data_IF_961219093592
#
_entry.id   IF_961219093592
#
_cell.length_a   1.000
_cell.length_b   1.000
_cell.length_c   1.000
_cell.angle_alpha   90.00
_cell.angle_beta   90.00
_cell.angle_gamma   90.00
#
_symmetry.space_group_name_H-M   'P 1'
#
loop_
_entity.id
_entity.type
_entity.pdbx_description
1 polymer ?
#
# COMPACT_ATOMS: atom_id res chain seq x y z
N UNK A 1 2.16 -17.02 -2.90
CA UNK A 1 2.64 -16.08 -2.33
C UNK A 1 2.15 -15.50 -0.81
N UNK A 2 1.48 -15.19 -0.67
CA UNK A 2 0.64 -14.88 0.44
C UNK A 2 0.27 -16.37 1.55
N UNK A 3 0.03 -17.54 0.55
CA UNK A 3 -0.03 -18.54 1.36
C UNK A 3 1.28 -19.26 1.63
N UNK A 4 2.28 -19.26 1.14
CA UNK A 4 3.73 -19.91 1.48
C UNK A 4 4.48 -18.93 2.77
N UNK A 5 4.21 -17.93 3.00
CA UNK A 5 4.43 -17.00 4.22
C UNK A 5 3.60 -17.52 5.23
N UNK A 6 2.13 -17.65 5.02
CA UNK A 6 1.38 -18.26 5.41
C UNK A 6 1.77 -19.80 6.35
N UNK A 7 2.03 -20.49 5.26
CA UNK A 7 2.38 -22.02 5.83
C UNK A 7 3.92 -22.00 6.78
N UNK A 8 4.27 -20.98 6.64
CA UNK A 8 6.08 -21.01 7.44
C UNK A 8 5.44 -20.24 8.58
N UNK A 9 4.60 -19.64 9.33
CA UNK A 9 4.01 -19.02 10.02
C UNK A 9 3.66 -19.49 11.44
N UNK A 10 4.04 -19.42 12.60
CA UNK A 10 3.25 -20.18 13.52
C UNK A 10 1.88 -19.80 13.75
N UNK A 11 1.30 -20.90 13.82
CA UNK A 11 -0.48 -21.29 14.11
C UNK A 11 -0.95 -19.97 15.10
N UNK A 12 -1.73 -19.29 14.43
CA UNK A 12 -2.52 -18.00 15.06
C UNK A 12 -1.94 -17.18 14.80
N UNK A 13 -0.89 -16.86 14.46
CA UNK A 13 -0.05 -15.74 13.45
C UNK A 13 -0.71 -15.48 12.10
N UNK A 14 -1.07 -13.56 12.16
CA UNK A 14 -1.65 -13.55 10.40
C UNK A 14 -0.08 -13.53 9.66
N UNK A 15 -0.63 -13.08 8.52
CA UNK A 15 0.31 -12.98 7.65
C UNK A 15 -0.01 -11.04 7.87
N UNK A 16 1.21 -10.51 7.96
CA UNK A 16 1.56 -8.90 8.61
C UNK A 16 1.23 -8.02 6.55
N UNK A 17 0.65 -7.90 6.27
CA UNK A 17 0.81 -6.51 4.78
C UNK A 17 0.97 -5.56 5.45
N UNK A 18 1.75 -4.59 4.87
CA UNK A 18 2.05 -3.33 4.51
C UNK A 18 1.72 -2.47 2.98
N UNK A 19 0.66 -1.80 3.22
CA UNK A 19 0.47 -0.96 2.07
C UNK A 19 0.30 -0.18 2.21
N UNK A 20 0.48 0.98 0.81
CA UNK A 20 0.61 2.17 0.64
C UNK A 20 -0.08 3.16 -0.11
N UNK A 21 -1.48 3.88 -0.27
CA UNK A 21 -1.89 5.07 -1.28
C UNK A 21 -3.01 4.28 -1.01
N UNK A 22 -4.11 4.36 -1.81
CA UNK A 22 -5.10 3.08 -2.05
C UNK A 22 -5.18 2.58 -4.03
N UNK A 23 -4.84 1.50 -3.38
CA UNK A 23 -5.09 0.93 -4.77
C UNK A 23 -5.65 -0.78 -4.63
N UNK A 24 -7.28 -0.07 -4.30
CA UNK A 24 -8.54 -0.83 -4.00
C UNK A 24 -9.17 -0.82 -5.12
N UNK A 25 -10.49 -1.35 -4.60
CA UNK A 25 -11.84 -1.06 -6.03
C UNK A 25 -12.33 0.00 -5.71
N UNK A 26 -12.60 0.77 -4.82
CA UNK A 26 -12.79 2.03 -5.00
C UNK A 26 -12.03 3.45 -6.26
N UNK A 27 -10.82 2.69 -6.24
CA UNK A 27 -9.51 3.46 -7.37
C UNK A 27 -9.29 3.03 -8.62
N UNK A 28 -9.46 1.28 -8.83
CA UNK A 28 -9.69 0.14 -9.42
C UNK A 28 -11.34 -0.63 -9.76
N UNK A 29 -11.06 -1.42 -10.37
CA UNK A 29 -12.45 -2.31 -10.65
C UNK A 29 -12.27 -3.04 -9.65
N UNK A 30 -13.53 -3.59 -9.52
CA UNK A 30 -13.54 -5.26 -8.71
C UNK A 30 -12.82 -5.43 -7.26
N UNK A 31 -12.04 -6.33 -7.10
CA UNK A 31 -10.92 -6.56 -6.23
C UNK A 31 -9.96 -5.77 -6.04
N UNK A 32 -9.74 -4.33 -6.77
CA UNK A 32 -8.27 -3.72 -6.67
C UNK A 32 -7.25 -4.60 -7.46
N UNK A 33 -6.12 -4.25 -7.20
CA UNK A 33 -5.03 -4.18 -7.39
C UNK A 33 -3.94 -4.76 -6.22
N UNK A 34 -3.22 -3.89 -5.13
CA UNK A 34 -2.69 -4.34 -4.48
C UNK A 34 -3.62 -5.08 -3.38
N UNK A 35 -5.04 -4.67 -3.14
CA UNK A 35 -5.84 -5.27 -2.26
C UNK A 35 -6.59 -6.53 -2.73
N UNK A 36 -6.15 -6.97 -4.05
CA UNK A 36 -6.63 -8.24 -4.67
C UNK A 36 -6.06 -9.41 -4.11
N UNK A 37 -4.83 -9.19 -3.87
CA UNK A 37 -4.24 -10.83 -3.43
C UNK A 37 -4.47 -11.02 -1.80
N UNK A 38 -5.13 -9.81 -0.93
CA UNK A 38 -5.38 -9.84 0.46
C UNK A 38 -7.21 -10.04 0.45
N UNK A 39 -7.58 -10.11 -0.42
CA UNK A 39 -9.05 -10.18 0.04
C UNK A 39 -9.20 -11.85 -0.38
N UNK A 40 -8.74 -12.36 -1.70
CA UNK A 40 -8.01 -13.30 -2.20
C UNK A 40 -8.12 -14.27 -0.92
N UNK A 41 -6.89 -13.72 -0.54
CA UNK A 41 -6.21 -14.94 0.52
C UNK A 41 -7.25 -14.78 2.15
N UNK A 42 -7.22 -13.76 2.35
CA UNK A 42 -8.81 -13.61 3.63
C UNK A 42 -9.86 -14.17 3.39
N UNK A 43 -10.27 -14.36 2.02
CA UNK A 43 -11.54 -15.74 1.48
C UNK A 43 -11.07 -17.49 1.37
N UNK A 44 -9.65 -17.11 0.96
CA UNK A 44 -9.29 -18.74 1.26
C UNK A 44 -9.33 -19.20 2.77
N UNK A 45 -9.24 -17.99 3.96
CA UNK A 45 -9.47 -18.39 5.49
C UNK A 45 -7.60 -18.86 5.82
N UNK A 46 -7.12 -17.34 5.38
CA UNK A 46 -5.83 -16.93 5.87
C UNK A 46 -6.31 -15.92 6.30
N UNK A 47 -5.53 -16.16 7.44
CA UNK A 47 -5.51 -15.19 8.40
C UNK A 47 -4.55 -13.87 8.07
N UNK A 48 -4.85 -12.52 8.02
CA UNK A 48 -4.19 -11.51 7.64
C UNK A 48 -4.85 -10.12 8.46
N UNK A 49 -3.59 -9.43 8.94
CA UNK A 49 -3.10 -8.17 9.25
C UNK A 49 -2.81 -7.18 8.79
N UNK A 50 -3.26 -6.05 7.79
CA UNK A 50 -3.19 -5.14 7.35
C UNK A 50 -2.79 -3.73 8.10
N UNK A 51 -1.45 -3.31 7.74
CA UNK A 51 -1.37 -1.94 8.13
C UNK A 51 -1.39 -1.22 6.59
N UNK A 52 -2.92 -0.48 7.06
CA UNK A 52 -2.40 0.73 5.88
C UNK A 52 -2.20 2.54 6.38
N UNK A 53 -0.87 2.58 5.80
CA UNK A 53 -0.28 3.93 5.57
C UNK A 53 -1.50 5.39 5.45
N UNK A 54 -1.59 6.25 6.27
CA UNK A 54 -2.33 7.51 5.58
C UNK A 54 -2.30 8.01 4.49
N UNK A 55 -0.99 7.94 4.19
CA UNK A 55 -0.63 8.56 2.52
C UNK A 55 -0.70 9.47 2.78
N UNK A 56 -0.17 9.98 3.37
CA UNK A 56 0.07 12.03 3.62
C UNK A 56 0.56 12.72 2.41
N UNK A 57 -0.16 14.07 1.77
CA UNK A 57 -0.98 14.50 1.99
C UNK A 57 -2.85 14.38 2.07
N UNK A 58 -3.20 13.69 1.04
CA UNK A 58 -4.21 13.48 1.11
C UNK A 58 -5.10 11.95 1.80
N UNK A 59 -4.17 11.37 2.48
CA UNK A 59 -4.65 10.44 3.39
C UNK A 59 -5.87 9.51 2.55
N UNK A 60 -5.17 8.68 1.17
CA UNK A 60 -5.59 7.93 0.65
C UNK A 60 -6.00 6.56 1.48
N UNK A 61 -4.77 6.21 1.80
CA UNK A 61 -5.16 5.17 3.36
C UNK A 61 -6.53 4.82 4.03
N UNK A 62 -7.09 5.94 3.96
CA UNK A 62 -8.26 6.20 4.58
C UNK A 62 -9.43 5.42 3.92
N UNK A 63 -9.45 5.51 2.42
CA UNK A 63 -10.08 4.84 1.90
C UNK A 63 -9.88 2.89 1.60
N UNK A 64 -8.39 2.88 1.79
CA UNK A 64 -8.03 1.82 2.07
C UNK A 64 -9.10 0.89 3.37
N UNK A 65 -8.27 1.78 4.33
CA UNK A 65 -8.91 0.94 5.57
C UNK A 65 -10.59 0.95 5.50
N UNK A 66 -11.21 1.97 5.25
CA UNK A 66 -12.59 1.55 4.93
C UNK A 66 -13.13 0.72 4.05
N UNK A 67 -12.48 0.23 2.95
CA UNK A 67 -12.31 -0.86 1.95
C UNK A 67 -12.04 -2.44 2.85
N UNK A 68 -11.08 -2.85 3.66
CA UNK A 68 -10.09 -3.97 3.94
C UNK A 68 -11.69 -3.58 5.41
N UNK A 69 -12.05 -2.41 6.30
CA UNK A 69 -13.16 -2.85 6.62
C UNK A 69 -14.48 -3.60 6.31
N UNK A 70 -14.87 -2.74 5.12
CA UNK A 70 -15.52 -3.65 4.80
C UNK A 70 -15.98 -4.98 3.83
N UNK A 71 -14.68 -5.32 3.85
CA UNK A 71 -14.39 -6.74 3.27
C UNK A 71 -14.04 -7.48 5.24
N UNK A 72 -14.38 -6.90 5.86
CA UNK A 72 -14.04 -7.87 7.36
C UNK A 72 -12.25 -8.23 7.65
N UNK A 73 -11.22 -7.58 6.79
CA UNK A 73 -9.45 -7.76 6.88
C UNK A 73 -9.09 -6.64 8.20
N UNK A 74 -9.07 -7.48 8.87
CA UNK A 74 -8.17 -7.49 9.71
C UNK A 74 -7.17 -5.74 9.60
N UNK A 75 -7.33 -4.49 10.11
CA UNK A 75 -6.13 -3.96 9.98
C UNK A 75 -6.00 -2.85 10.64
N UNK A 76 -4.80 -1.75 10.62
CA UNK A 76 -4.75 -0.28 11.71
C UNK A 76 -4.37 0.80 10.33
N UNK A 77 -4.79 1.86 10.70
CA UNK A 77 -4.26 2.53 9.91
C UNK A 77 -3.49 3.62 10.85
N UNK A 78 -2.17 3.52 9.85
CA UNK A 78 -0.83 4.12 10.93
C UNK A 78 -0.54 5.35 9.83
N UNK A 79 0.47 6.18 10.67
CA UNK A 79 0.97 6.88 9.95
C UNK A 79 2.21 6.63 9.08
N UNK A 80 2.46 7.22 7.91
CA UNK A 80 3.16 6.96 6.82
C UNK A 80 4.51 6.75 7.24
N UNK A 81 5.55 6.81 8.22
CA UNK A 81 6.70 6.87 8.50
C UNK A 81 6.19 6.07 9.54
N UNK A 82 5.12 4.79 10.34
CA UNK A 82 5.73 4.00 10.50
C UNK A 82 6.15 2.31 10.54
N UNK A 83 5.49 2.90 9.53
CA UNK A 83 5.81 1.48 8.33
C UNK A 83 7.39 0.98 7.79
N UNK A 84 8.30 2.06 8.09
CA UNK A 84 10.02 1.19 8.20
C UNK A 84 9.87 0.93 9.85
N UNK A 85 9.34 1.80 10.64
CA UNK A 85 9.22 1.03 12.20
C UNK A 85 9.27 -0.27 12.55
N UNK A 86 7.88 -0.62 11.51
CA UNK A 86 7.23 -1.95 11.79
C UNK A 86 7.96 -3.11 11.19
N UNK A 87 9.07 -2.69 9.92
CA UNK A 87 9.58 -3.42 9.22
C UNK A 87 11.03 -4.06 10.10
N UNK A 88 11.42 -2.76 10.18
CA UNK A 88 12.52 -2.76 11.38
C UNK A 88 12.59 -4.03 12.96
N UNK A 89 11.02 -3.84 13.21
CA UNK A 89 11.08 -4.88 14.10
C UNK A 89 10.24 -6.65 14.10
N UNK A 90 10.37 -6.42 12.57
CA UNK A 90 9.50 -7.68 12.17
C UNK A 90 8.08 -8.41 12.24
N UNK A 91 7.71 -6.66 12.01
CA UNK A 91 6.18 -7.09 11.92
C UNK A 91 5.65 -6.73 10.88
N UNK A 92 6.36 -6.69 9.92
CA UNK A 92 5.89 -6.92 8.15
C UNK A 92 6.26 -7.84 7.76
N UNK A 93 5.38 -9.03 7.13
CA UNK A 93 5.79 -9.83 6.50
C UNK A 93 6.28 -9.63 4.66
N UNK A 94 5.08 -8.62 4.55
CA UNK A 94 5.62 -8.43 3.01
C UNK A 94 4.48 -7.25 2.66
N UNK A 95 5.20 -6.61 1.75
CA UNK A 95 4.90 -5.09 1.45
C UNK A 95 4.17 -5.08 -0.23
N UNK A 96 2.78 -4.69 -0.28
CA UNK A 96 2.16 -5.04 -1.85
C UNK A 96 1.51 -3.48 -1.75
N UNK A 97 1.70 -3.00 -2.94
CA UNK A 97 1.57 -1.59 -3.39
C UNK A 97 0.31 -1.96 -4.38
N UNK A 98 0.23 -0.79 -5.09
CA UNK A 98 -0.44 -0.61 -6.86
C UNK A 98 0.66 0.46 -7.03
N UNK A 99 0.33 0.74 -8.39
CA UNK A 99 1.22 1.73 -9.25
C UNK A 99 0.28 2.64 -9.85
N UNK A 100 0.59 4.28 -9.91
CA UNK A 100 0.20 5.19 -11.04
C UNK A 100 0.60 4.95 -12.27
N UNK A 101 2.15 4.61 -12.92
CA UNK A 101 2.69 4.04 -13.96
C UNK A 101 3.60 3.27 -13.72
N UNK A 102 4.13 2.20 -14.52
CA UNK A 102 4.83 1.46 -14.67
C UNK A 102 5.96 1.56 -16.04
N UNK A 103 6.96 1.55 -15.70
CA UNK A 103 8.17 2.22 -17.08
C UNK A 103 8.14 0.54 -18.15
N UNK A 104 8.84 0.85 -19.41
CA UNK A 104 8.88 -0.41 -19.77
C UNK A 104 10.33 -1.20 -19.06
N UNK A 105 10.99 -0.57 -18.98
CA UNK A 105 12.61 -0.72 -17.64
C UNK A 105 11.96 -1.67 -16.26
N UNK A 106 11.08 -1.09 -16.34
CA UNK A 106 10.22 -2.03 -14.92
C UNK A 106 10.46 -1.18 -14.05
N UNK A 107 10.73 0.32 -13.61
CA UNK A 107 10.96 1.71 -12.91
C UNK A 107 9.34 1.94 -12.68
N UNK A 108 8.93 1.95 -11.52
CA UNK A 108 7.50 2.52 -10.75
C UNK A 108 7.54 3.45 -10.20
N UNK A 109 6.37 4.16 -11.21
CA UNK A 109 5.84 5.12 -10.13
C UNK A 109 4.90 4.76 -9.15
N UNK A 110 4.57 5.46 -8.54
CA UNK A 110 3.11 5.39 -7.52
C UNK A 110 3.44 6.60 -6.85
N UNK A 111 2.19 6.90 -5.81
CA UNK A 111 2.20 7.64 -4.44
C UNK A 111 3.48 8.22 -3.58
N UNK A 112 4.02 9.29 -3.38
CA UNK A 112 4.79 10.05 -2.30
C UNK A 112 5.03 8.62 -1.17
N UNK A 113 6.09 8.46 -1.02
CA UNK A 113 6.53 7.17 0.06
C UNK A 113 6.51 6.34 -0.40
N UNK A 114 6.91 5.94 -1.18
CA UNK A 114 6.28 4.09 -1.96
C UNK A 114 7.80 3.80 -1.94
N UNK A 115 8.84 4.71 -2.07
CA UNK A 115 10.57 4.72 -2.64
C UNK A 115 11.12 4.33 -1.08
N UNK A 116 10.87 5.31 -0.19
CA UNK A 116 10.94 5.35 1.46
C UNK A 116 10.56 4.03 1.99
N UNK A 117 9.62 3.08 1.41
CA UNK A 117 9.06 2.20 1.79
C UNK A 117 9.65 0.95 1.13
N UNK A 118 9.96 0.76 0.03
CA UNK A 118 10.77 -0.01 -0.97
C UNK A 118 12.15 0.23 -0.21
N UNK A 119 12.97 0.99 0.29
CA UNK A 119 14.07 1.27 0.79
C UNK A 119 14.13 0.43 2.01
N UNK A 120 13.26 0.47 3.00
CA UNK A 120 13.22 0.50 4.36
C UNK A 120 12.67 -1.10 4.12
N UNK A 121 12.17 -1.88 3.30
CA UNK A 121 11.63 -3.47 2.84
C UNK A 121 12.57 -3.64 2.83
N UNK A 122 14.10 -3.23 1.63
CA UNK A 122 15.25 -3.91 1.52
C UNK A 122 16.16 -4.03 2.31
N UNK A 123 16.26 -3.39 3.26
CA UNK A 123 17.38 -3.02 4.26
C UNK A 123 16.68 -3.98 5.21
N UNK A 124 15.04 -4.26 5.18
CA UNK A 124 15.28 -5.52 6.42
C UNK A 124 14.71 -6.64 5.69
N UNK A 125 15.03 -6.96 4.85
CA UNK A 125 14.92 -8.51 4.07
C UNK A 125 13.10 -8.68 3.93
N UNK A 126 12.24 -7.51 3.54
CA UNK A 126 10.86 -7.62 3.70
C UNK A 126 10.34 -7.92 1.85
N UNK A 127 9.80 -8.84 1.64
CA UNK A 127 9.39 -8.55 0.16
C UNK A 127 9.09 -7.28 -0.06
N UNK A 128 9.01 -6.97 -1.15
CA UNK A 128 8.24 -5.93 -2.12
C UNK A 128 7.58 -6.18 -3.18
N UNK A 129 6.63 -6.06 -3.50
CA UNK A 129 5.79 -5.83 -5.05
C UNK A 129 4.49 -4.96 -5.06
N UNK A 130 4.35 -4.97 -6.50
CA UNK A 130 4.49 -3.93 -7.17
C UNK A 130 2.53 -4.67 -7.71
N UNK A 131 1.80 -4.36 -7.38
CA UNK A 131 0.60 -4.82 -8.22
C UNK A 131 -0.26 -4.52 -9.25
N UNK A 132 -0.36 -4.53 -10.70
CA UNK A 132 -0.94 -3.69 -11.77
C UNK A 132 -1.56 -4.75 -12.81
N UNK A 133 -2.46 -4.28 -13.47
CA UNK A 133 -2.74 -4.63 -14.80
C UNK A 133 -1.72 -4.66 -15.35
N UNK A 134 -1.50 -4.86 -16.96
CA UNK A 134 -0.80 -4.88 -18.09
C UNK A 134 -1.32 -3.47 -18.64
N UNK A 135 -2.03 -3.12 -18.48
CA UNK A 135 -2.29 -1.58 -19.57
C UNK A 135 -2.00 -0.51 -18.61
N UNK A 136 -1.01 -0.71 -17.20
CA UNK A 136 -0.54 0.22 -16.48
C UNK A 136 0.76 0.44 -17.18
N UNK A 137 1.33 -0.04 -17.46
CA UNK A 137 2.46 -0.48 -18.16
C UNK A 137 2.69 0.05 -19.60
N UNK A 138 3.33 1.46 -19.55
CA UNK A 138 4.00 2.32 -20.43
C UNK A 138 5.23 2.31 -21.25
N UNK A 139 4.84 1.16 -22.18
CA UNK A 139 5.89 0.62 -23.23
C UNK A 139 6.84 1.57 -24.08
N UNK A 140 6.17 2.92 -23.75
CA UNK A 140 6.73 4.02 -24.52
C UNK A 140 7.93 4.92 -23.37
N UNK A 141 7.94 4.94 -22.42
CA UNK A 141 8.30 4.85 -21.21
C UNK A 141 9.87 3.95 -20.97
N UNK A 142 11.01 4.35 -21.23
CA UNK A 142 12.33 3.58 -20.82
C UNK A 142 12.92 3.97 -19.83
N UNK A 143 12.54 5.41 -18.75
CA UNK A 143 13.68 5.74 -18.15
C UNK A 143 12.37 6.27 -17.05
N UNK A 144 11.99 5.67 -16.22
CA UNK A 144 10.73 6.46 -14.82
C UNK A 144 10.74 7.10 -14.21
N UNK A 145 12.34 7.66 -13.92
CA UNK A 145 13.03 9.11 -12.84
C UNK A 145 12.74 9.58 -13.48
N UNK A 146 13.69 9.85 -15.44
CA UNK A 146 13.70 11.17 -15.84
C UNK A 146 12.25 10.98 -17.04
N UNK A 147 11.48 10.49 -17.37
CA UNK A 147 10.52 10.51 -18.12
C UNK A 147 9.03 10.77 -17.69
N UNK A 148 8.89 9.96 -16.20
CA UNK A 148 7.49 10.25 -16.01
C UNK A 148 7.36 11.65 -15.14
N UNK A 149 6.54 12.54 -15.85
CA UNK A 149 5.80 13.76 -15.18
C UNK A 149 5.29 13.49 -13.58
N UNK A 150 6.58 14.08 -12.56
CA UNK A 150 5.87 14.40 -11.15
C UNK A 150 4.90 15.72 -11.33
N UNK A 151 3.91 16.05 -10.67
CA UNK A 151 3.42 17.37 -10.64
C UNK A 151 3.48 17.76 -9.34
N UNK A 152 3.57 18.93 -9.04
CA UNK A 152 3.55 19.90 -8.32
C UNK A 152 2.33 20.24 -7.61
N UNK A 153 2.17 19.75 -6.59
CA UNK A 153 1.21 20.29 -6.08
C UNK A 153 1.34 21.52 -5.18
N UNK A 154 -0.16 21.95 -4.98
CA UNK A 154 -0.48 23.58 -4.22
C UNK A 154 0.19 22.93 -2.65
N UNK A 155 1.03 24.07 -2.27
CA UNK A 155 0.98 24.01 -0.42
C UNK A 155 -0.48 23.60 0.37
N UNK A 156 -1.21 24.26 -0.08
CA UNK A 156 -2.40 24.18 1.12
C UNK A 156 -2.87 22.76 1.60
N UNK A 157 -2.20 21.56 0.49
CA UNK A 157 -2.57 20.36 0.70
C UNK A 157 -1.28 19.60 1.63
N UNK A 158 -0.42 20.40 1.68
CA UNK A 158 0.42 19.84 3.46
C UNK A 158 0.10 20.68 4.49
N UNK A 159 -0.20 22.19 4.13
CA UNK A 159 -0.16 22.82 4.92
C UNK A 159 -1.52 23.45 5.96
N UNK A 160 -2.71 22.36 5.13
CA UNK A 160 -3.88 22.01 5.76
C UNK A 160 -4.03 20.18 6.40
N UNK A 161 -4.98 20.13 7.56
CA UNK A 161 -4.69 18.90 7.57
C UNK A 161 -6.61 18.36 8.19
N UNK A 162 -7.19 18.09 7.11
CA UNK A 162 -8.12 17.45 7.69
C UNK A 162 -8.56 16.54 8.52
N UNK A 163 -9.46 16.50 9.39
CA UNK A 163 -9.33 15.48 10.47
C UNK A 163 -10.86 15.52 11.77
N UNK A 164 -11.14 15.05 12.53
CA UNK A 164 -12.56 14.96 13.29
C UNK A 164 -11.75 15.75 14.80
N UNK A 165 -13.03 16.61 14.55
CA UNK A 165 -12.93 17.90 15.39
C UNK A 165 -13.11 17.29 16.85
N UNK A 166 -13.14 18.29 17.91
CA UNK A 166 -13.54 17.46 19.20
C UNK A 166 -15.29 17.35 19.40
N UNK A 167 -15.91 18.41 18.04
CA UNK A 167 -17.38 18.00 17.96
C UNK A 167 -18.09 16.98 17.54
N UNK A 168 -16.80 15.81 16.90
CA UNK A 168 -16.99 15.17 15.54
C UNK A 168 -17.29 15.49 14.39
N UNK A 169 -16.93 16.65 14.04
CA UNK A 169 -17.29 17.18 12.48
C UNK A 169 -16.15 17.00 12.13
N UNK A 170 -15.79 16.96 10.48
CA UNK A 170 -14.56 16.85 10.10
C UNK A 170 -14.34 18.31 8.98
#
# INVERSE_FOLDING_TARGET
LIRDIAAHKPQGEPVRVLTHCNAGWLATVDWGTATSPIYHAAEAGIDIYVYADETRPRNQGGITAWELGSHGVQHAFIVDNAGGHLMQHGMVDIVIVGTDRTAANGDVCNKIGTYLKALAAYDNNVPFYVALPSSTIDWSVHNGISEIPIEKRPVEEVARVQGLGEDGEI
#
